data_IF_923694033477
#
_entry.id   IF_923694033477
#
_cell.length_a   1.000
_cell.length_b   1.000
_cell.length_c   1.000
_cell.angle_alpha   90.00
_cell.angle_beta   90.00
_cell.angle_gamma   90.00
#
_symmetry.space_group_name_H-M   'P 1'
#
loop_
_entity.id
_entity.type
_entity.pdbx_description
1 polymer ?
#
# COMPACT_ATOMS: atom_id res chain seq x y z
N UNK A 1 55.74 60.97 24.33
CA UNK A 1 55.74 61.26 25.40
C UNK A 1 54.53 61.08 26.48
N UNK A 2 54.37 61.76 27.56
CA UNK A 2 53.27 61.36 28.57
C UNK A 2 51.51 61.57 27.75
N UNK A 3 50.61 61.07 28.28
CA UNK A 3 50.01 60.15 29.49
C UNK A 3 49.16 61.07 30.59
N UNK A 4 48.00 60.60 30.85
CA UNK A 4 47.17 60.85 32.01
C UNK A 4 45.78 60.13 31.31
N UNK A 5 44.92 59.49 32.34
CA UNK A 5 44.12 59.36 33.35
C UNK A 5 43.44 60.56 33.77
N UNK A 6 42.11 60.65 34.33
CA UNK A 6 41.43 59.90 34.98
C UNK A 6 40.29 59.86 35.33
N UNK A 7 38.97 59.25 36.05
CA UNK A 7 37.93 59.56 36.98
C UNK A 7 36.72 60.02 36.35
N UNK A 8 35.46 59.54 36.65
CA UNK A 8 35.13 58.75 37.54
C UNK A 8 33.09 59.54 37.31
N UNK A 9 32.55 58.19 37.57
CA UNK A 9 31.49 58.52 38.76
C UNK A 9 29.97 57.28 38.81
N UNK A 10 30.04 56.64 39.78
CA UNK A 10 29.03 55.46 39.99
C UNK A 10 28.09 56.18 40.17
N UNK A 11 26.59 55.75 40.25
CA UNK A 11 25.27 56.15 41.12
C UNK A 11 24.68 54.62 40.99
N UNK A 12 24.86 54.02 42.20
CA UNK A 12 23.93 52.87 42.61
C UNK A 12 22.71 53.60 43.40
N UNK A 13 21.48 53.41 43.26
CA UNK A 13 20.32 52.69 44.62
C UNK A 13 19.67 52.21 44.40
N UNK A 14 18.80 51.52 45.43
CA UNK A 14 18.31 50.37 45.78
C UNK A 14 17.16 50.67 46.48
N UNK A 15 15.76 50.05 46.39
CA UNK A 15 15.28 49.05 47.70
C UNK A 15 13.75 49.21 47.43
N UNK A 16 13.10 47.86 47.47
CA UNK A 16 12.22 47.11 48.69
C UNK A 16 10.87 47.99 48.73
N UNK A 17 9.98 46.91 48.18
CA UNK A 17 8.99 46.84 48.94
C UNK A 17 8.20 47.30 50.09
N UNK A 18 6.84 46.94 49.86
CA UNK A 18 5.94 46.91 51.25
C UNK A 18 4.83 45.47 50.89
N UNK A 19 4.55 45.35 51.51
CA UNK A 19 3.46 44.00 52.28
C UNK A 19 2.17 44.63 52.71
N UNK A 20 1.03 44.26 51.97
CA UNK A 20 -0.12 44.22 53.14
C UNK A 20 -1.23 43.00 52.62
N UNK A 21 -2.14 42.42 54.01
CA UNK A 21 -2.48 41.61 53.89
C UNK A 21 -3.99 42.34 54.65
N UNK A 22 -5.41 41.80 54.13
CA UNK A 22 -6.58 41.19 55.23
C UNK A 22 -7.71 40.50 54.22
N UNK A 23 -7.70 39.70 53.57
CA UNK A 23 -8.84 38.25 54.49
C UNK A 23 -10.66 39.37 54.35
N UNK A 24 -11.59 38.82 54.17
CA UNK A 24 -12.05 37.33 54.11
C UNK A 24 -13.42 37.01 53.31
N UNK A 25 -14.23 36.07 52.94
CA UNK A 25 -15.00 34.98 53.38
C UNK A 25 -15.49 34.18 52.15
N UNK A 26 -16.18 32.99 52.09
CA UNK A 26 -17.20 32.19 51.54
C UNK A 26 -16.50 31.39 50.17
N UNK A 27 -16.33 30.58 49.73
CA UNK A 27 -16.67 29.05 50.34
C UNK A 27 -18.09 28.88 49.27
N UNK A 28 -17.80 28.05 48.51
CA UNK A 28 -18.37 27.65 47.35
C UNK A 28 -17.92 25.96 46.85
N UNK A 29 -18.27 24.79 47.59
CA UNK A 29 -17.68 23.96 47.09
C UNK A 29 -18.65 22.87 46.13
N UNK A 30 -18.31 22.34 44.83
CA UNK A 30 -19.24 21.35 43.95
C UNK A 30 -18.17 20.48 43.62
N UNK A 31 -18.92 19.12 44.44
CA UNK A 31 -18.15 18.04 44.35
C UNK A 31 -18.44 17.58 42.52
N UNK A 32 -17.16 16.72 41.85
CA UNK A 32 -17.58 16.57 40.68
C UNK A 32 -17.16 14.41 41.61
N UNK A 33 -18.53 14.08 41.16
CA UNK A 33 -18.31 12.23 41.88
C UNK A 33 -17.07 11.73 40.95
N UNK A 34 -16.25 10.60 41.51
CA UNK A 34 -15.46 9.90 41.08
C UNK A 34 -16.55 8.51 40.73
N UNK A 35 -16.79 8.02 39.63
CA UNK A 35 -17.29 7.01 38.96
C UNK A 35 -16.96 5.56 39.32
N UNK A 36 -17.12 5.47 40.75
CA UNK A 36 -16.26 4.28 41.09
C UNK A 36 -17.16 2.92 40.60
N UNK A 37 -16.00 1.51 40.03
CA UNK A 37 -16.65 0.46 39.11
C UNK A 37 -17.49 -0.78 40.04
N UNK A 38 -18.53 -0.47 39.36
CA UNK A 38 -19.72 -1.68 40.21
C UNK A 38 -19.41 -2.92 40.02
N UNK A 39 -19.04 -4.00 39.97
CA UNK A 39 -18.49 -5.31 39.92
C UNK A 39 -20.29 -5.92 40.07
N UNK A 40 -20.48 -6.65 38.97
CA UNK A 40 -21.89 -7.34 38.96
C UNK A 40 -21.50 -9.06 38.71
N UNK A 41 -21.60 -10.15 39.96
CA UNK A 41 -20.79 -11.21 39.92
C UNK A 41 -21.80 -12.02 39.23
N UNK A 42 -21.52 -12.68 37.68
CA UNK A 42 -22.18 -14.37 37.29
C UNK A 42 -21.16 -15.26 37.85
N UNK A 43 -21.72 -16.45 38.20
CA UNK A 43 -20.45 -17.58 38.52
C UNK A 43 -20.77 -18.53 37.73
N UNK A 44 -19.58 -19.09 37.23
CA UNK A 44 -19.48 -21.05 36.81
C UNK A 44 -18.57 -21.32 35.90
N UNK A 45 -17.46 -21.52 36.50
CA UNK A 45 -17.01 -22.88 35.52
C UNK A 45 -15.79 -22.54 34.66
N UNK A 46 -14.87 -22.87 33.60
CA UNK A 46 -14.09 -23.78 35.03
C UNK A 46 -12.25 -23.55 34.57
N UNK A 47 -11.45 -24.06 35.28
CA UNK A 47 -9.95 -24.04 35.56
C UNK A 47 -9.70 -25.49 35.83
N UNK A 48 -8.45 -25.82 34.77
CA UNK A 48 -7.65 -27.14 35.12
C UNK A 48 -6.10 -26.08 35.40
N UNK A 49 -5.65 -26.90 36.56
CA UNK A 49 -4.09 -26.74 37.35
C UNK A 49 -2.97 -26.75 36.64
N UNK A 50 -2.13 -26.34 37.15
CA UNK A 50 -0.50 -25.80 36.49
C UNK A 50 -0.10 -27.41 36.72
N UNK A 51 0.97 -27.48 36.16
CA UNK A 51 2.46 -28.87 36.61
C UNK A 51 3.80 -28.13 36.34
N UNK A 52 4.74 -28.08 37.65
CA UNK A 52 6.15 -27.88 37.17
C UNK A 52 6.99 -28.67 37.52
N UNK A 53 8.30 -28.89 37.39
CA UNK A 53 9.09 -29.61 37.84
C UNK A 53 9.38 -30.55 36.85
N UNK A 54 10.76 -30.92 35.94
CA UNK A 54 11.84 -30.74 36.13
C UNK A 54 13.08 -30.79 34.95
N UNK A 55 13.87 -30.01 35.63
CA UNK A 55 15.28 -30.50 34.56
C UNK A 55 15.40 -31.41 33.79
N UNK A 56 16.02 -31.50 32.46
CA UNK A 56 17.59 -31.51 32.16
C UNK A 56 18.29 -31.04 31.25
N UNK A 57 19.40 -30.80 30.91
CA UNK A 57 20.48 -29.89 30.14
C UNK A 57 21.05 -30.74 29.06
N UNK A 58 21.96 -30.27 28.44
CA UNK A 58 22.71 -31.01 27.00
C UNK A 58 22.09 -31.08 26.16
N UNK A 59 22.49 -31.15 24.64
CA UNK A 59 24.14 -30.04 24.55
C UNK A 59 23.44 -30.05 23.02
N UNK A 60 24.54 -28.66 22.84
CA UNK A 60 25.44 -28.45 21.20
C UNK A 60 24.81 -29.31 19.57
N UNK A 61 24.36 -28.14 18.83
CA UNK A 61 24.18 -28.56 17.12
C UNK A 61 25.54 -27.98 16.81
N UNK A 62 26.22 -28.62 16.02
CA UNK A 62 27.64 -28.35 15.45
C UNK A 62 28.29 -29.30 14.77
N UNK A 63 28.71 -29.08 13.43
CA UNK A 63 29.12 -28.61 12.42
C UNK A 63 28.66 -29.01 11.08
N UNK A 64 29.45 -28.66 10.04
CA UNK A 64 29.40 -28.44 8.45
C UNK A 64 30.29 -30.06 8.25
N UNK A 65 29.82 -30.46 7.06
CA UNK A 65 31.35 -30.55 6.02
C UNK A 65 30.66 -31.75 4.67
N UNK A 66 31.12 -31.33 3.63
CA UNK A 66 30.65 -31.28 2.04
C UNK A 66 31.35 -32.91 1.76
N UNK A 67 31.51 -33.25 0.08
CA UNK A 67 31.40 -34.87 -0.97
C UNK A 67 32.20 -35.17 -1.31
N UNK A 68 32.45 -36.30 -2.33
CA UNK A 68 31.46 -36.37 -2.97
C UNK A 68 31.11 -37.75 -4.01
N UNK A 69 30.40 -38.24 -4.93
CA UNK A 69 30.14 -38.75 -6.07
C UNK A 69 30.54 -40.34 -6.63
N UNK A 70 29.60 -40.36 -7.48
CA UNK A 70 29.70 -41.25 -8.79
C UNK A 70 28.47 -41.14 -9.63
N UNK A 71 28.29 -42.13 -10.84
CA UNK A 71 27.61 -42.06 -11.69
C UNK A 71 27.33 -43.82 -12.14
N UNK A 72 26.43 -43.85 -13.22
CA UNK A 72 26.03 -44.89 -14.36
C UNK A 72 25.96 -45.73 -13.95
N UNK A 73 25.25 -46.99 -14.58
CA UNK A 73 24.33 -46.77 -16.36
C UNK A 73 22.87 -46.79 -15.88
N UNK A 74 22.25 -46.69 -17.19
CA UNK A 74 20.85 -47.60 -17.83
C UNK A 74 21.76 -48.91 -18.96
N UNK A 75 20.61 -49.48 -18.63
CA UNK A 75 20.71 -50.82 -19.94
C UNK A 75 19.33 -51.28 -20.28
N UNK A 76 19.12 -51.89 -21.35
CA UNK A 76 17.89 -52.71 -21.65
C UNK A 76 18.33 -54.50 -21.51
N UNK A 77 17.33 -55.35 -21.10
CA UNK A 77 17.17 -56.84 -21.75
C UNK A 77 15.56 -57.16 -21.55
N UNK A 78 15.46 -58.19 -22.63
CA UNK A 78 14.30 -58.42 -23.15
C UNK A 78 13.76 -59.36 -22.39
N UNK A 79 12.86 -59.87 -22.76
CA UNK A 79 11.77 -61.81 -22.67
C UNK A 79 11.76 -62.80 -21.85
N UNK A 80 10.98 -63.14 -21.93
CA UNK A 80 10.39 -64.49 -21.25
C UNK A 80 9.78 -64.78 -20.13
N UNK A 81 8.59 -64.92 -19.52
CA UNK A 81 7.82 -65.89 -19.32
C UNK A 81 6.83 -65.92 -19.98
N UNK A 82 6.66 -67.64 -20.19
CA UNK A 82 5.77 -68.33 -21.33
C UNK A 82 4.13 -68.64 -20.12
N UNK A 83 3.27 -68.56 -20.31
CA UNK A 83 1.92 -69.57 -19.78
C UNK A 83 0.69 -69.53 -20.87
N UNK A 84 -0.01 -70.74 -20.60
CA UNK A 84 -0.09 -71.98 -21.19
C UNK A 84 -1.77 -72.09 -22.16
N UNK A 85 -1.38 -72.85 -23.01
CA UNK A 85 -2.36 -74.23 -23.21
C UNK A 85 -3.67 -73.11 -23.20
N UNK A 86 -4.28 -73.26 -24.92
CA UNK A 86 -5.58 -73.62 -25.00
C UNK A 86 -6.53 -74.99 -24.45
N UNK A 87 -7.81 -74.53 -23.69
CA UNK A 87 -8.99 -75.70 -23.84
C UNK A 87 -9.92 -74.58 -24.88
N UNK A 88 -10.31 -76.24 -25.89
CA UNK A 88 -11.27 -75.68 -26.58
C UNK A 88 -12.87 -76.10 -26.20
N UNK A 89 -13.53 -75.07 -25.84
CA UNK A 89 -15.20 -75.21 -25.74
C UNK A 89 -15.71 -74.77 -26.39
N UNK A 90 -16.36 -75.31 -27.84
CA UNK A 90 -17.53 -75.26 -28.71
C UNK A 90 -19.03 -75.13 -27.68
N UNK A 91 -19.70 -74.45 -27.17
CA UNK A 91 -20.68 -74.16 -26.97
C UNK A 91 -21.92 -73.70 -28.12
N UNK A 92 -22.56 -74.20 -28.68
CA UNK A 92 -23.52 -73.56 -29.68
C UNK A 92 -24.42 -72.53 -28.78
N UNK A 93 -24.93 -71.29 -28.85
CA UNK A 93 -25.36 -70.24 -28.07
C UNK A 93 -25.56 -68.95 -29.51
N UNK A 94 -27.02 -68.97 -29.56
CA UNK A 94 -26.89 -67.82 -30.41
C UNK A 94 -26.93 -66.47 -29.27
N UNK A 95 -25.91 -65.93 -29.50
CA UNK A 95 -25.60 -64.38 -28.83
C UNK A 95 -26.23 -63.81 -29.42
N UNK A 96 -27.50 -63.15 -29.01
CA UNK A 96 -28.69 -62.21 -29.62
C UNK A 96 -27.68 -61.38 -29.27
N UNK A 97 -26.85 -60.77 -30.37
CA UNK A 97 -26.48 -58.80 -30.43
C UNK A 97 -27.54 -58.30 -30.11
N UNK A 98 -28.07 -57.66 -29.30
CA UNK A 98 -28.86 -56.84 -28.82
C UNK A 98 -28.15 -55.65 -30.06
N UNK A 99 -29.33 -55.12 -30.60
CA UNK A 99 -28.77 -53.95 -31.32
C UNK A 99 -28.25 -52.55 -30.45
N UNK A 100 -26.68 -52.53 -30.45
CA UNK A 100 -25.89 -51.67 -30.07
C UNK A 100 -26.96 -50.13 -30.33
N UNK A 101 -27.46 -49.59 -29.65
CA UNK A 101 -28.71 -48.46 -29.68
C UNK A 101 -27.30 -47.65 -30.30
N UNK A 102 -28.04 -47.51 -31.81
CA UNK A 102 -27.11 -46.36 -32.67
C UNK A 102 -27.66 -45.26 -32.60
N UNK A 103 -27.10 -44.11 -32.61
CA UNK A 103 -27.36 -42.50 -33.02
C UNK A 103 -28.61 -42.16 -32.18
N UNK A 104 -27.94 -41.49 -30.68
CA UNK A 104 -27.58 -40.15 -30.71
C UNK A 104 -26.33 -40.09 -31.87
N UNK A 105 -26.84 -39.33 -33.03
CA UNK A 105 -25.78 -38.75 -33.69
C UNK A 105 -25.03 -37.54 -33.63
N UNK A 106 -25.00 -36.34 -34.43
CA UNK A 106 -24.29 -35.45 -34.03
C UNK A 106 -24.95 -33.98 -33.32
N UNK A 107 -25.92 -34.49 -32.44
CA UNK A 107 -27.01 -33.66 -31.67
C UNK A 107 -25.92 -32.66 -31.32
N UNK A 108 -26.59 -31.48 -31.33
CA UNK A 108 -25.84 -30.34 -31.16
C UNK A 108 -26.03 -30.49 -29.42
N UNK A 109 -24.94 -30.49 -28.78
CA UNK A 109 -24.88 -30.71 -27.24
C UNK A 109 -25.17 -29.46 -26.81
N UNK A 110 -26.42 -28.75 -25.76
CA UNK A 110 -26.63 -27.44 -25.83
C UNK A 110 -25.17 -26.85 -24.81
N UNK A 111 -24.54 -27.65 -24.30
CA UNK A 111 -23.45 -26.68 -23.33
C UNK A 111 -22.21 -26.74 -24.37
N UNK A 112 -22.04 -27.84 -25.08
CA UNK A 112 -21.09 -27.80 -26.39
C UNK A 112 -21.37 -26.57 -26.95
N UNK A 113 -22.77 -26.12 -27.70
CA UNK A 113 -23.37 -25.28 -28.32
C UNK A 113 -22.17 -23.13 -27.61
N UNK A 114 -23.03 -23.65 -26.67
CA UNK A 114 -22.48 -22.59 -25.56
C UNK A 114 -20.78 -22.15 -25.26
N UNK A 115 -20.02 -23.33 -24.76
CA UNK A 115 -18.93 -23.16 -24.99
C UNK A 115 -18.46 -22.52 -26.41
N UNK A 116 -18.41 -22.78 -27.34
CA UNK A 116 -18.32 -22.10 -28.17
C UNK A 116 -18.49 -20.94 -28.88
N UNK A 117 -19.49 -20.58 -28.17
CA UNK A 117 -20.35 -19.22 -27.76
C UNK A 117 -18.99 -18.41 -27.33
N UNK A 118 -18.22 -18.96 -26.31
CA UNK A 118 -17.57 -18.69 -24.58
C UNK A 118 -16.02 -18.30 -25.98
N UNK A 119 -16.12 -19.03 -26.60
CA UNK A 119 -14.42 -19.01 -27.10
C UNK A 119 -14.54 -18.15 -28.05
N UNK A 120 -15.71 -17.71 -29.06
CA UNK A 120 -15.12 -16.61 -29.78
C UNK A 120 -15.40 -15.12 -28.98
N UNK A 121 -16.15 -15.45 -27.76
CA UNK A 121 -16.20 -13.97 -26.77
C UNK A 121 -14.99 -13.90 -26.88
N UNK A 122 -14.66 -15.32 -26.04
CA UNK A 122 -13.02 -14.98 -25.60
C UNK A 122 -11.74 -15.08 -26.77
N UNK A 123 -11.77 -15.09 -28.27
CA UNK A 123 -11.27 -14.72 -29.34
C UNK A 123 -11.54 -12.95 -29.42
N UNK A 124 -12.36 -12.36 -29.22
CA UNK A 124 -13.16 -11.17 -28.78
C UNK A 124 -12.24 -10.56 -28.25
N UNK A 125 -12.23 -10.85 -27.11
CA UNK A 125 -11.50 -10.39 -25.73
C UNK A 125 -9.93 -10.31 -26.26
N UNK A 126 -9.35 -11.50 -26.45
CA UNK A 126 -8.14 -11.19 -27.07
C UNK A 126 -7.49 -10.10 -28.24
N UNK A 127 -8.53 -10.14 -29.05
CA UNK A 127 -8.37 -8.70 -29.91
C UNK A 127 -8.20 -7.99 -29.88
N UNK A 128 -9.43 -7.45 -28.48
CA UNK A 128 -9.43 -6.27 -28.00
C UNK A 128 -8.38 -6.22 -27.16
N UNK A 129 -8.16 -6.72 -26.53
CA UNK A 129 -6.95 -6.82 -25.42
C UNK A 129 -5.58 -6.60 -25.73
N UNK A 130 -5.10 -7.28 -27.48
CA UNK A 130 -4.25 -6.92 -28.12
C UNK A 130 -4.28 -5.69 -28.77
N UNK A 131 -5.16 -5.11 -29.34
CA UNK A 131 -5.38 -3.35 -29.91
C UNK A 131 -5.46 -2.37 -28.82
N UNK A 132 -5.49 -2.79 -27.78
CA UNK A 132 -5.78 -2.14 -26.67
C UNK A 132 -4.21 -1.54 -25.93
N UNK A 133 -3.81 -2.83 -26.26
CA UNK A 133 -1.80 -2.78 -25.93
C UNK A 133 -1.28 -1.83 -26.86
N UNK A 134 -1.43 -2.45 -28.00
CA UNK A 134 -1.16 -1.80 -29.23
C UNK A 134 -0.74 -0.22 -28.81
N UNK A 135 -2.04 0.40 -28.99
CA UNK A 135 -2.35 1.57 -28.53
C UNK A 135 -1.96 2.43 -27.37
N UNK A 136 -1.66 1.44 -26.07
CA UNK A 136 -0.77 2.09 -25.11
C UNK A 136 0.50 1.87 -25.04
N UNK A 137 1.08 1.35 -26.49
CA UNK A 137 2.83 1.77 -26.85
C UNK A 137 2.86 2.81 -27.89
N UNK A 138 1.52 2.88 -28.81
CA UNK A 138 1.46 4.35 -29.64
C UNK A 138 1.58 5.42 -28.75
N UNK A 139 0.57 5.51 -27.67
CA UNK A 139 0.61 6.15 -26.48
C UNK A 139 2.16 6.58 -26.04
N UNK A 140 2.92 5.95 -25.61
CA UNK A 140 4.13 5.92 -24.89
C UNK A 140 4.89 6.84 -26.21
N UNK A 141 5.32 6.35 -26.89
CA UNK A 141 6.09 6.39 -28.39
C UNK A 141 5.64 8.26 -28.32
N UNK A 142 4.41 8.69 -28.62
CA UNK A 142 4.51 10.15 -29.06
C UNK A 142 4.67 10.63 -27.88
N UNK A 143 4.94 10.00 -26.35
CA UNK A 143 5.10 11.03 -25.48
C UNK A 143 6.35 10.69 -25.00
N UNK A 144 7.32 11.59 -25.30
CA UNK A 144 8.63 11.23 -24.04
C UNK A 144 8.56 12.35 -22.91
N UNK A 145 8.26 11.46 -21.61
CA UNK A 145 8.31 11.98 -20.72
C UNK A 145 8.95 11.25 -20.14
N UNK A 146 9.96 11.83 -19.41
CA UNK A 146 11.20 11.06 -18.29
C UNK A 146 9.95 11.24 -17.40
N UNK A 147 10.59 10.58 -15.86
CA UNK A 147 10.07 9.43 -15.41
C UNK A 147 9.26 8.27 -15.73
N UNK A 148 8.94 7.78 -14.19
CA UNK A 148 8.09 6.73 -14.64
C UNK A 148 6.70 6.92 -15.33
N UNK A 149 6.40 6.16 -16.39
CA UNK A 149 5.13 5.75 -17.17
C UNK A 149 3.90 6.01 -15.96
N UNK A 150 3.62 6.27 -14.72
CA UNK A 150 2.55 5.94 -13.99
C UNK A 150 1.94 7.43 -13.73
N UNK A 151 0.94 7.30 -13.55
CA UNK A 151 0.03 8.23 -13.79
C UNK A 151 -1.76 8.23 -13.28
N UNK A 152 -2.04 7.92 -11.64
CA UNK A 152 -2.08 7.31 -11.40
C UNK A 152 -3.60 8.04 -10.56
N UNK A 153 -4.18 9.26 -10.98
CA UNK A 153 -4.92 10.29 -11.29
C UNK A 153 -6.12 9.71 -12.28
N UNK A 154 -5.24 9.43 -13.86
CA UNK A 154 -5.98 9.41 -14.67
C UNK A 154 -6.52 7.49 -14.98
N UNK A 155 -5.62 6.70 -13.93
CA UNK A 155 -6.11 5.58 -13.55
C UNK A 155 -7.30 5.22 -13.31
N UNK A 156 -7.29 6.46 -11.88
CA UNK A 156 -9.00 6.48 -10.94
C UNK A 156 -9.56 6.83 -11.69
N UNK A 157 -9.40 7.64 -13.23
CA UNK A 157 -10.19 8.34 -13.08
C UNK A 157 -11.28 7.39 -14.55
N UNK A 158 -10.32 6.28 -15.50
CA UNK A 158 -10.44 5.55 -16.08
C UNK A 158 -11.19 4.69 -15.48
N UNK A 159 -10.86 4.15 -14.05
CA UNK A 159 -11.67 3.53 -13.51
C UNK A 159 -13.22 3.18 -13.16
N UNK A 160 -13.09 4.89 -12.30
CA UNK A 160 -14.57 5.39 -11.80
C UNK A 160 -15.28 5.53 -13.33
N UNK A 161 -14.79 5.90 -14.56
CA UNK A 161 -15.60 5.96 -15.67
C UNK A 161 -16.21 4.58 -15.93
N UNK A 162 -15.14 3.34 -16.04
CA UNK A 162 -15.90 1.62 -16.47
C UNK A 162 -16.76 1.39 -15.67
N UNK A 163 -16.41 1.86 -13.81
CA UNK A 163 -17.33 1.29 -12.97
C UNK A 163 -19.16 2.05 -13.49
N UNK A 164 -18.59 3.10 -13.69
CA UNK A 164 -19.89 3.92 -14.10
C UNK A 164 -20.52 2.98 -15.00
N UNK A 165 -19.75 2.82 -16.57
CA UNK A 165 -20.36 2.22 -18.01
C UNK A 165 -20.40 0.56 -17.57
N UNK A 166 -20.03 0.04 -16.47
CA UNK A 166 -20.04 -1.60 -16.58
C UNK A 166 -21.80 -1.91 -16.62
N UNK A 167 -22.02 -2.62 -17.45
CA UNK A 167 -23.32 -3.59 -17.53
C UNK A 167 -23.17 -4.92 -16.97
N UNK A 168 -24.32 -5.04 -16.34
CA UNK A 168 -24.83 -6.05 -15.62
C UNK A 168 -24.68 -7.58 -15.88
N UNK A 169 -23.78 -8.88 -15.69
CA UNK A 169 -23.37 -9.12 -14.29
C UNK A 169 -21.96 -8.44 -14.24
N UNK A 170 -21.59 -7.48 -14.32
CA UNK A 170 -19.88 -7.12 -14.02
C UNK A 170 -20.14 -6.20 -12.79
N UNK A 171 -19.57 -6.71 -11.98
CA UNK A 171 -19.34 -6.34 -10.61
C UNK A 171 -18.25 -5.34 -10.58
N UNK A 172 -17.75 -4.29 -9.68
CA UNK A 172 -17.05 -2.94 -9.33
C UNK A 172 -15.67 -3.89 -9.40
N UNK A 173 -15.23 -5.08 -8.32
CA UNK A 173 -14.28 -5.45 -7.90
C UNK A 173 -13.63 -6.41 -9.00
N UNK A 174 -14.34 -7.01 -10.17
CA UNK A 174 -14.03 -7.98 -11.32
C UNK A 174 -13.27 -7.02 -12.58
N UNK A 175 -13.96 -5.09 -12.68
CA UNK A 175 -13.47 -4.14 -13.60
C UNK A 175 -12.48 -3.35 -12.64
N UNK A 176 -12.23 -3.43 -11.67
CA UNK A 176 -10.91 -2.76 -11.49
C UNK A 176 -9.89 -3.81 -11.14
N UNK A 177 -10.18 -4.95 -11.05
CA UNK A 177 -8.86 -6.24 -11.03
C UNK A 177 -8.69 -6.60 -12.57
N UNK A 178 -9.39 -6.64 -13.35
CA UNK A 178 -9.67 -7.02 -14.92
C UNK A 178 -8.40 -5.79 -15.62
N UNK A 179 -8.99 -4.44 -15.39
CA UNK A 179 -8.13 -3.10 -15.55
C UNK A 179 -6.69 -3.34 -14.95
N UNK A 180 -6.73 -2.93 -13.73
CA UNK A 180 -5.63 -3.12 -13.11
C UNK A 180 -4.68 -3.75 -14.13
N UNK A 181 -5.04 -5.62 -13.90
CA UNK A 181 -4.18 -6.09 -14.85
C UNK A 181 -3.61 -5.97 -16.55
N UNK A 182 -4.10 -5.49 -16.87
CA UNK A 182 -4.10 -4.60 -18.44
C UNK A 182 -3.38 -3.34 -18.37
N UNK A 183 -3.52 -2.46 -17.36
CA UNK A 183 -2.84 -1.35 -16.80
C UNK A 183 -1.92 -1.82 -16.97
N UNK A 184 -1.38 -2.59 -15.58
CA UNK A 184 0.03 -3.09 -15.28
C UNK A 184 1.16 -3.63 -16.43
N UNK A 185 0.04 -4.26 -17.15
CA UNK A 185 0.69 -5.04 -18.25
C UNK A 185 1.21 -4.07 -19.80
N UNK A 186 0.15 -2.84 -19.76
CA UNK A 186 0.53 -1.62 -20.72
C UNK A 186 1.86 -0.80 -19.97
N UNK A 187 1.95 -0.87 -18.83
CA UNK A 187 3.11 -0.19 -17.87
C UNK A 187 4.65 -1.15 -18.07
N UNK A 188 4.77 -2.03 -18.02
CA UNK A 188 5.86 -2.74 -17.96
C UNK A 188 6.39 -3.22 -18.98
N UNK A 189 5.61 -3.06 -20.17
CA UNK A 189 5.87 -2.61 -21.73
C UNK A 189 6.50 -1.32 -22.56
N UNK A 190 6.22 -0.42 -21.48
CA UNK A 190 6.49 1.39 -21.44
C UNK A 190 7.85 1.21 -21.35
N UNK A 191 7.84 0.88 -19.80
CA UNK A 191 8.80 0.71 -18.86
C UNK A 191 9.37 -0.12 -18.22
N UNK A 192 10.72 -0.39 -17.49
CA UNK A 192 10.94 -1.31 -16.46
C UNK A 192 10.21 -0.34 -15.26
N UNK A 193 9.40 -0.97 -14.55
CA UNK A 193 8.80 -1.08 -13.19
C UNK A 193 9.56 -1.82 -11.92
N UNK A 194 10.48 -1.11 -10.75
CA UNK A 194 10.50 -2.02 -10.41
C UNK A 194 9.97 -1.58 -8.61
N UNK A 195 9.82 -2.31 -8.17
CA UNK A 195 8.59 -1.84 -6.70
C UNK A 195 9.12 -2.68 -5.80
N UNK A 196 9.60 -1.74 -4.37
CA UNK A 196 10.38 -1.78 -3.04
C UNK A 196 9.35 -1.61 -1.98
N UNK A 197 8.93 -2.40 -1.52
CA UNK A 197 8.27 -2.30 -0.06
C UNK A 197 8.97 -2.54 0.75
N UNK A 198 8.96 -1.19 1.95
CA UNK A 198 9.51 -0.72 2.87
C UNK A 198 8.64 -0.55 4.25
N UNK A 199 9.24 -1.58 4.74
CA UNK A 199 8.20 -1.53 6.15
C UNK A 199 7.17 -2.83 6.83
N UNK A 200 6.20 -2.61 7.49
CA UNK A 200 5.02 -3.81 7.65
C UNK A 200 5.86 -4.48 8.98
N UNK A 201 6.67 -3.91 9.51
CA UNK A 201 7.55 -4.94 10.92
C UNK A 201 6.31 -5.59 11.76
N UNK A 202 4.83 -5.25 11.77
CA UNK A 202 4.25 -6.34 12.37
C UNK A 202 3.57 -7.17 11.30
N UNK A 203 3.15 -7.12 10.29
CA UNK A 203 2.62 -7.85 8.68
C UNK A 203 3.28 -7.21 7.64
N UNK A 204 4.59 -7.57 7.24
CA UNK A 204 5.29 -7.30 5.64
C UNK A 204 4.35 -7.95 4.90
N UNK A 205 3.73 -8.92 4.31
CA UNK A 205 3.20 -9.93 3.61
C UNK A 205 1.66 -8.87 3.51
N UNK A 206 0.99 -8.30 4.02
CA UNK A 206 -0.06 -7.77 3.78
C UNK A 206 0.38 -6.10 3.17
N UNK A 207 1.28 -5.61 3.15
CA UNK A 207 1.75 -4.30 2.39
C UNK A 207 2.33 -5.48 1.32
N UNK A 208 3.28 -5.86 0.83
CA UNK A 208 3.71 -6.96 -0.04
C UNK A 208 2.37 -7.21 -1.13
N UNK A 209 1.23 -7.87 -0.55
CA UNK A 209 -0.09 -8.18 -1.38
C UNK A 209 -0.93 -6.39 -1.80
N UNK A 210 -1.19 -6.28 -1.21
CA UNK A 210 -1.46 -4.76 -1.81
C UNK A 210 -0.98 -4.35 -2.93
N UNK A 211 0.75 -4.17 -3.13
CA UNK A 211 1.86 -3.80 -3.77
C UNK A 211 1.40 -4.35 -5.10
N UNK A 212 1.09 -6.42 -4.85
CA UNK A 212 1.00 -6.79 -5.75
C UNK A 212 -0.47 -7.05 -6.49
N UNK A 213 -1.20 -6.69 -5.68
CA UNK A 213 -2.74 -6.59 -6.60
C UNK A 213 -2.23 -5.02 -7.12
N UNK A 214 -2.14 -3.85 -6.84
CA UNK A 214 -1.90 -2.96 -7.62
C UNK A 214 -0.68 -3.09 -8.86
N UNK A 215 0.25 -3.33 -8.54
CA UNK A 215 1.25 -3.52 -9.53
C UNK A 215 0.98 -4.70 -10.64
N UNK A 216 0.44 -5.98 -10.52
CA UNK A 216 -0.03 -6.93 -10.83
C UNK A 216 1.38 -8.25 -10.58
N UNK A 217 1.19 -9.49 -10.72
CA UNK A 217 1.52 -10.74 -10.71
C UNK A 217 3.09 -10.46 -11.19
N UNK A 218 3.61 -9.95 -12.66
CA UNK A 218 4.66 -9.90 -12.90
C UNK A 218 5.42 -8.98 -12.60
N UNK A 219 5.28 -8.04 -12.25
CA UNK A 219 5.92 -6.97 -11.55
C UNK A 219 6.98 -6.96 -10.45
N UNK A 220 8.38 -6.79 -10.80
CA UNK A 220 9.28 -7.19 -9.52
C UNK A 220 9.20 -6.50 -8.25
N UNK A 221 8.78 -6.84 -7.40
CA UNK A 221 8.54 -6.78 -5.99
C UNK A 221 9.60 -7.17 -4.82
N UNK A 222 10.31 -6.03 -4.21
CA UNK A 222 11.54 -6.65 -3.63
C UNK A 222 10.63 -5.88 -2.23
N UNK A 223 11.28 -6.57 -1.25
CA UNK A 223 10.84 -6.09 0.03
C UNK A 223 12.07 -5.69 1.31
N UNK A 224 12.55 -4.61 1.55
CA UNK A 224 13.14 -4.09 2.24
C UNK A 224 12.59 -3.57 4.01
N UNK A 225 13.39 -3.95 5.30
CA UNK A 225 12.93 -3.70 6.36
C UNK A 225 12.19 -2.66 6.60
N UNK A 226 12.62 -1.58 6.17
CA UNK A 226 12.41 0.14 6.93
C UNK A 226 11.52 0.41 5.59
N UNK A 227 10.50 1.82 5.63
CA UNK A 227 9.96 2.87 5.09
C UNK A 227 11.00 3.37 4.09
N UNK A 228 11.85 4.18 5.01
CA UNK A 228 13.01 5.06 4.53
C UNK A 228 14.18 4.27 3.82
N UNK A 229 14.47 3.14 3.73
CA UNK A 229 15.18 1.95 2.43
C UNK A 229 14.60 2.11 1.46
N UNK A 230 13.10 1.58 1.31
CA UNK A 230 12.13 1.80 0.29
C UNK A 230 12.18 3.17 -0.34
N UNK A 231 12.11 4.42 0.26
CA UNK A 231 11.93 5.71 -0.61
C UNK A 231 13.88 6.07 -0.74
N UNK A 232 14.65 5.05 -0.10
CA UNK A 232 15.94 5.63 -0.82
C UNK A 232 16.45 5.11 -1.65
N UNK A 233 15.73 3.76 -2.28
CA UNK A 233 15.99 2.78 -4.05
C UNK A 233 14.96 3.79 -4.60
N UNK A 234 13.98 3.89 -4.48
CA UNK A 234 13.41 5.22 -5.42
C UNK A 234 13.79 6.77 -5.37
N UNK A 235 15.12 7.34 -4.58
CA UNK A 235 15.45 8.43 -5.08
C UNK A 235 16.30 8.04 -5.48
N UNK A 236 17.27 7.24 -5.53
CA UNK A 236 18.60 6.43 -5.96
C UNK A 236 18.17 6.40 -7.52
N UNK A 237 17.21 5.63 -7.63
CA UNK A 237 16.32 4.91 -8.68
C UNK A 237 15.03 5.32 -9.68
N UNK A 238 15.39 6.90 -10.12
CA UNK A 238 13.74 7.85 -10.09
C UNK A 238 13.38 7.45 -10.83
N UNK A 239 13.90 6.88 -12.69
CA UNK A 239 13.11 6.30 -13.73
C UNK A 239 12.39 4.54 -14.11
N UNK A 240 13.15 4.34 -12.55
CA UNK A 240 12.86 2.87 -12.63
C UNK A 240 12.14 2.10 -11.45
N UNK A 241 12.62 2.90 -10.49
CA UNK A 241 12.12 2.12 -8.80
C UNK A 241 11.03 3.18 -8.03
N UNK A 242 10.05 2.57 -7.75
CA UNK A 242 8.77 2.86 -6.83
C UNK A 242 8.93 2.37 -5.63
N UNK A 243 8.88 3.40 -4.66
CA UNK A 243 8.53 3.07 -3.13
C UNK A 243 6.80 2.58 -2.55
N UNK A 244 6.91 1.67 -1.67
CA UNK A 244 5.50 1.52 -1.22
C UNK A 244 5.87 1.23 0.40
N UNK A 245 5.18 2.04 1.05
CA UNK A 245 5.21 2.64 2.46
C UNK A 245 4.09 2.24 3.16
N UNK A 246 3.87 1.60 4.32
CA UNK A 246 2.54 1.71 5.15
C UNK A 246 1.98 3.31 5.13
N UNK A 247 0.54 3.30 5.22
CA UNK A 247 0.15 5.04 5.83
C UNK A 247 1.03 5.61 6.37
N UNK A 248 1.00 6.81 6.73
CA UNK A 248 1.69 7.73 7.63
C UNK A 248 0.96 7.70 8.92
N UNK A 249 1.08 7.02 10.44
CA UNK A 249 0.36 7.00 11.10
C UNK A 249 1.05 8.29 11.98
N UNK A 250 0.05 8.10 13.37
CA UNK A 250 0.34 9.17 14.66
C UNK A 250 1.61 8.68 15.00
N UNK A 251 2.84 9.59 15.70
CA UNK A 251 4.06 9.48 16.50
C UNK A 251 4.29 8.35 16.95
N UNK A 252 5.06 7.78 17.40
CA UNK A 252 5.50 6.60 17.77
C UNK A 252 7.15 5.69 17.26
N UNK A 253 7.37 5.05 17.79
CA UNK A 253 8.49 3.71 17.51
C UNK A 253 7.99 3.77 16.15
N UNK A 254 9.23 3.98 14.91
CA UNK A 254 8.74 3.48 13.44
C UNK A 254 8.42 4.66 12.75
N UNK A 255 8.20 5.56 13.28
CA UNK A 255 7.36 6.87 12.42
C UNK A 255 8.32 7.23 11.62
N UNK A 256 7.83 7.10 10.35
CA UNK A 256 8.96 7.15 9.37
C UNK A 256 8.94 8.44 8.63
N UNK A 257 7.52 9.10 8.22
CA UNK A 257 7.29 10.20 7.32
C UNK A 257 8.15 11.54 7.61
N UNK A 258 8.15 11.55 9.36
CA UNK A 258 9.34 12.64 9.37
C UNK A 258 10.66 12.92 8.42
N UNK A 259 11.23 11.64 7.90
CA UNK A 259 12.08 11.79 7.30
C UNK A 259 12.10 12.18 5.46
N UNK A 260 10.45 12.29 5.40
CA UNK A 260 10.01 13.12 3.62
C UNK A 260 10.94 14.68 4.11
N UNK A 261 10.95 15.23 4.92
CA UNK A 261 11.41 16.37 5.47
C UNK A 261 13.16 16.32 5.21
N UNK A 262 13.55 15.48 5.02
CA UNK A 262 14.97 15.47 4.46
C UNK A 262 15.03 15.48 2.67
N UNK A 263 16.25 16.38 2.10
CA UNK A 263 16.24 17.19 0.26
C UNK A 263 16.82 15.97 -0.16
N UNK A 264 16.97 14.83 0.46
CA UNK A 264 17.40 13.24 -0.50
C UNK A 264 16.14 12.44 -0.77
N UNK A 265 14.95 13.27 -0.69
CA UNK A 265 13.76 12.91 -0.54
C UNK A 265 12.62 13.99 -1.41
N UNK A 266 13.33 15.08 -1.69
CA UNK A 266 12.57 16.10 -2.47
C UNK A 266 12.03 16.11 -3.62
N UNK A 267 12.04 15.03 -4.58
CA UNK A 267 11.93 14.74 -5.69
C UNK A 267 10.66 13.48 -6.19
N UNK A 268 10.23 13.28 -4.42
CA UNK A 268 9.45 11.65 -3.99
C UNK A 268 8.45 12.42 -3.90
N UNK A 269 7.44 11.79 -4.88
CA UNK A 269 5.88 12.56 -4.69
C UNK A 269 5.05 11.12 -4.20
N UNK A 270 4.04 11.04 -3.43
CA UNK A 270 2.97 10.26 -3.33
C UNK A 270 2.15 10.61 -4.32
N UNK A 271 1.97 9.26 -5.87
CA UNK A 271 1.49 9.63 -6.77
C UNK A 271 0.26 8.27 -6.38
N UNK A 272 0.04 7.42 -5.31
CA UNK A 272 -1.26 6.97 -4.85
C UNK A 272 -1.35 6.43 -3.62
N UNK A 273 -2.70 6.35 -3.22
CA UNK A 273 -2.83 5.72 -1.65
C UNK A 273 -3.54 4.54 -2.16
N UNK A 274 -3.05 3.37 -1.39
CA UNK A 274 -3.54 2.14 -1.66
C UNK A 274 -4.31 1.07 -0.84
N UNK A 275 -5.45 0.50 -0.82
CA UNK A 275 -5.76 -0.16 -2.14
C UNK A 275 -6.68 1.19 -2.76
N UNK A 276 -6.87 1.18 -4.17
CA UNK A 276 -7.64 2.19 -4.95
C UNK A 276 -9.24 1.82 -4.86
N UNK A 277 -9.11 1.05 -4.71
CA UNK A 277 -10.68 0.52 -4.13
C UNK A 277 -10.75 0.85 -2.83
N UNK A 278 -11.96 1.48 -1.91
CA UNK A 278 -12.35 1.47 -0.85
C UNK A 278 -13.24 0.33 -0.47
N UNK A 279 -13.13 -0.57 0.61
CA UNK A 279 -13.99 -1.38 0.72
C UNK A 279 -14.96 -1.14 1.84
N UNK A 280 -16.20 -1.77 2.08
CA UNK A 280 -17.10 -1.03 2.88
C UNK A 280 -17.15 -1.26 4.43
N UNK A 281 -15.84 -1.99 4.85
CA UNK A 281 -15.34 -2.01 6.19
C UNK A 281 -13.48 -1.29 5.99
N UNK A 282 -13.38 -0.79 5.27
CA UNK A 282 -12.02 -0.83 5.45
C UNK A 282 -12.33 1.30 5.85
N UNK A 283 -10.82 1.37 6.48
CA UNK A 283 -10.66 3.11 6.91
C UNK A 283 -10.71 4.00 5.73
N UNK A 284 -11.20 5.37 5.97
CA UNK A 284 -11.43 6.63 5.20
C UNK A 284 -9.91 6.30 4.50
N UNK A 285 -9.17 6.38 5.06
CA UNK A 285 -7.29 6.19 4.89
C UNK A 285 -6.90 5.13 4.12
N UNK A 286 -5.97 5.03 2.84
CA UNK A 286 -5.39 4.28 2.59
C UNK A 286 -4.69 3.21 3.13
N UNK A 287 -4.08 1.94 3.23
CA UNK A 287 -3.34 0.87 4.29
C UNK A 287 -1.82 1.00 3.71
N UNK A 288 -1.58 2.08 2.14
CA UNK A 288 -0.12 2.22 1.92
C UNK A 288 -0.06 3.74 0.91
N UNK A 289 1.11 3.93 1.29
CA UNK A 289 1.87 5.25 -0.03
C UNK A 289 2.30 4.52 -1.15
N UNK A 290 2.16 5.34 -1.94
CA UNK A 290 2.94 4.82 -3.35
C UNK A 290 3.95 6.33 -3.68
N UNK A 291 5.36 6.14 -3.48
CA UNK A 291 6.56 6.84 -3.71
C UNK A 291 7.13 6.72 -5.07
N UNK A 292 7.03 7.87 -5.96
CA UNK A 292 8.22 7.93 -7.22
C UNK A 292 8.37 9.28 -7.22
N UNK A 293 9.53 9.41 -8.55
CA UNK A 293 9.82 10.77 -8.98
C UNK A 293 9.00 10.89 -10.02
N UNK A 294 8.30 12.62 -10.21
CA UNK A 294 7.11 12.21 -11.26
C UNK A 294 6.19 13.16 -10.70
N UNK A 295 5.78 13.96 -11.29
CA UNK A 295 4.97 14.87 -11.41
C UNK A 295 3.31 14.26 -11.27
N UNK A 296 2.30 14.97 -10.37
CA UNK A 296 1.42 14.07 -9.46
C UNK A 296 0.31 14.63 -10.51
N UNK A 297 -0.61 13.41 -10.98
CA UNK A 297 -2.10 13.92 -11.73
C UNK A 297 -3.16 14.09 -11.14
N UNK A 298 -4.55 14.97 -11.30
CA UNK A 298 -5.51 14.73 -10.79
C UNK A 298 -6.50 13.82 -11.50
N UNK A 299 -6.91 13.17 -10.39
CA UNK A 299 -8.07 12.41 -10.63
C UNK A 299 -9.51 12.95 -11.57
N UNK A 300 -9.54 14.14 -11.44
CA UNK A 300 -10.99 15.30 -11.99
C UNK A 300 -11.74 14.85 -10.62
N UNK A 301 -11.49 15.03 -9.42
CA UNK A 301 -12.57 15.12 -8.64
C UNK A 301 -12.17 14.20 -7.56
N UNK A 302 -12.40 14.28 -6.22
CA UNK A 302 -12.07 13.34 -4.90
C UNK A 302 -10.78 13.18 -4.84
N UNK A 303 -9.85 14.06 -5.45
CA UNK A 303 -8.52 13.80 -5.14
C UNK A 303 -7.81 14.75 -3.70
N UNK A 304 -7.07 13.76 -3.18
CA UNK A 304 -6.81 14.49 -1.64
C UNK A 304 -5.15 14.97 -1.44
N UNK A 305 -4.52 15.60 -0.89
CA UNK A 305 -3.22 15.78 -1.34
C UNK A 305 -2.56 15.85 -0.07
N UNK A 306 -1.47 15.26 0.29
CA UNK A 306 -0.65 15.61 1.33
C UNK A 306 0.49 16.78 1.48
N UNK A 307 0.25 17.48 2.31
CA UNK A 307 1.38 18.44 2.93
C UNK A 307 2.11 18.17 4.24
N UNK A 308 3.69 18.34 4.05
CA UNK A 308 4.51 18.22 5.13
C UNK A 308 4.86 19.79 5.17
N UNK A 309 4.96 20.25 6.40
CA UNK A 309 5.44 21.94 7.13
C UNK A 309 6.01 21.49 8.61
N UNK A 310 6.43 22.47 8.83
CA UNK A 310 6.84 22.56 10.13
C UNK A 310 5.99 23.67 10.97
N UNK A 311 5.67 23.42 11.67
CA UNK A 311 4.42 24.27 12.89
C UNK A 311 4.81 23.90 14.37
N UNK A 312 5.73 24.92 14.66
CA UNK A 312 6.21 25.24 15.65
C UNK A 312 4.95 25.51 17.06
N UNK A 313 4.13 26.59 16.29
CA UNK A 313 3.29 27.27 17.00
C UNK A 313 1.64 26.86 17.04
N UNK A 314 1.04 25.26 16.46
CA UNK A 314 0.30 25.14 16.13
C UNK A 314 -1.21 25.84 15.45
N UNK A 315 -0.17 26.52 14.64
CA UNK A 315 -0.95 27.74 13.63
C UNK A 315 -1.86 26.50 12.21
N UNK A 316 -1.13 25.26 12.04
CA UNK A 316 -1.70 25.05 10.79
C UNK A 316 -3.26 24.64 10.45
N UNK A 317 -4.48 24.46 11.34
CA UNK A 317 -5.71 24.83 11.19
C UNK A 317 -5.94 25.64 10.89
N UNK A 318 -5.19 27.20 11.20
CA UNK A 318 -5.53 28.48 10.88
C UNK A 318 -4.88 29.00 9.41
N UNK A 319 -3.84 28.58 9.23
CA UNK A 319 -3.29 28.65 7.95
C UNK A 319 -3.81 27.93 6.72
N UNK A 320 -4.30 26.25 7.43
CA UNK A 320 -5.31 25.87 5.73
C UNK A 320 -6.37 27.07 5.62
N UNK A 321 -7.14 27.33 6.53
CA UNK A 321 -8.47 28.82 6.59
C UNK A 321 -8.26 30.21 5.58
N UNK A 322 -6.47 30.55 6.16
CA UNK A 322 -6.71 31.81 5.64
C UNK A 322 -6.01 31.62 4.06
N UNK A 323 -5.29 30.39 3.95
CA UNK A 323 -5.23 29.91 2.51
C UNK A 323 -6.21 29.26 1.57
N UNK A 324 -7.92 29.09 2.45
CA UNK A 324 -8.35 28.88 1.73
C UNK A 324 -8.87 27.36 1.45
N UNK A 325 -7.62 26.96 2.01
CA UNK A 325 -7.92 25.37 1.64
C UNK A 325 -8.62 24.24 2.75
N UNK A 326 -9.54 23.27 2.13
CA UNK A 326 -10.01 22.31 3.14
C UNK A 326 -9.30 21.24 3.31
N UNK A 327 -8.82 21.26 5.03
CA UNK A 327 -7.74 20.26 5.67
C UNK A 327 -7.94 20.13 6.88
N UNK A 328 -7.11 19.25 7.37
CA UNK A 328 -6.75 18.81 8.47
C UNK A 328 -5.59 18.14 8.92
N UNK A 329 -5.23 18.24 10.01
CA UNK A 329 -4.18 17.56 10.68
C UNK A 329 -4.24 15.99 10.71
N UNK A 330 -3.17 14.94 10.13
CA UNK A 330 -2.85 13.70 9.52
C UNK A 330 -2.04 12.87 11.36
N UNK A 331 -0.95 13.84 11.18
CA UNK A 331 0.16 13.39 12.05
C UNK A 331 0.71 14.59 12.46
N UNK A 332 1.70 14.60 14.03
CA UNK A 332 2.60 15.30 14.02
C UNK A 332 4.03 14.43 14.72
N UNK A 333 4.83 15.47 14.33
CA UNK A 333 6.49 14.59 15.00
C UNK A 333 6.89 15.95 14.97
N UNK A 334 6.92 16.89 16.34
CA UNK A 334 7.31 17.34 16.69
C UNK A 334 8.99 18.52 16.13
N UNK A 335 9.27 19.27 15.23
CA UNK A 335 7.87 20.85 15.26
C UNK A 335 7.16 19.82 13.46
N UNK A 336 7.26 19.41 13.33
CA UNK A 336 6.59 18.91 11.72
C UNK A 336 5.93 18.26 12.13
N UNK A 337 4.65 18.49 11.01
CA UNK A 337 3.52 18.55 10.99
C UNK A 337 3.14 17.55 9.79
N UNK A 338 2.19 17.29 9.23
CA UNK A 338 1.34 16.22 8.09
C UNK A 338 0.32 16.62 8.33
N UNK A 339 -0.19 17.09 6.96
CA UNK A 339 -2.02 17.91 6.87
C UNK A 339 -2.43 17.12 5.65
N UNK A 340 -3.23 17.21 5.77
CA UNK A 340 -4.36 16.23 4.78
C UNK A 340 -5.15 16.94 3.80
N UNK A 341 -5.21 17.20 2.94
CA UNK A 341 -6.51 18.86 1.87
C UNK A 341 -7.39 17.84 1.31
N UNK A 342 -8.45 18.15 1.11
CA UNK A 342 -9.25 17.75 0.41
C UNK A 342 -9.79 17.70 -0.82
N UNK A 343 -8.74 18.32 -1.38
CA UNK A 343 -8.31 18.70 -2.53
C UNK A 343 -7.17 18.06 -3.41
N UNK A 344 -7.01 18.55 -4.99
CA UNK A 344 -6.16 18.54 -5.44
C UNK A 344 -5.18 19.73 -5.32
N UNK A 345 -3.60 19.93 -5.14
CA UNK A 345 -3.07 20.58 -4.44
C UNK A 345 -1.90 20.31 -5.14
N UNK A 346 -1.40 21.19 -6.80
CA UNK A 346 -0.37 20.84 -7.06
C UNK A 346 1.00 21.17 -6.67
N UNK A 347 2.13 20.25 -6.85
CA UNK A 347 3.27 20.55 -6.22
C UNK A 347 4.02 21.96 -6.25
N UNK A 348 3.51 23.14 -7.05
CA UNK A 348 4.12 24.53 -6.84
C UNK A 348 2.65 25.27 -6.92
N UNK A 349 1.12 24.79 -6.49
CA UNK A 349 0.40 25.66 -5.84
C UNK A 349 1.03 26.94 -5.24
N UNK A 350 0.09 27.98 -5.73
CA UNK A 350 0.50 29.39 -4.66
C UNK A 350 -0.25 28.85 -3.84
N UNK A 351 -1.09 28.71 -3.66
CA UNK A 351 -2.25 28.28 -2.05
C UNK A 351 -1.14 27.28 -0.83
N UNK A 352 -0.71 26.46 -1.12
CA UNK A 352 0.70 25.73 -0.74
C UNK A 352 1.78 26.79 -0.23
N UNK A 353 2.28 27.67 -0.97
CA UNK A 353 3.01 29.07 -0.62
C UNK A 353 3.05 29.65 -0.33
N UNK A 354 1.79 30.28 0.38
CA UNK A 354 1.01 31.11 1.12
C UNK A 354 0.61 30.27 2.58
N UNK A 355 1.04 29.35 2.96
CA UNK A 355 0.59 28.78 4.12
C UNK A 355 1.93 29.34 4.95
N UNK A 356 3.45 29.69 4.17
CA UNK A 356 4.38 29.95 4.98
C UNK A 356 4.00 31.54 5.69
N UNK A 357 3.35 32.63 4.40
CA UNK A 357 2.95 33.93 5.28
C UNK A 357 2.40 33.37 6.48
N UNK A 358 1.47 32.07 6.46
CA UNK A 358 0.55 32.42 7.66
C UNK A 358 0.96 31.95 8.58
N UNK A 359 2.47 31.21 8.91
CA UNK A 359 3.38 30.65 10.35
C UNK A 359 2.94 29.51 10.30
N UNK A 360 3.03 28.75 9.14
CA UNK A 360 3.52 27.37 8.87
C UNK A 360 5.15 28.11 8.12
N UNK A 361 6.05 26.87 8.22
CA UNK A 361 7.65 26.52 7.51
C UNK A 361 8.07 25.45 7.12
N UNK A 362 8.64 25.80 5.75
CA UNK A 362 8.92 24.56 4.60
C UNK A 362 7.75 23.82 4.22
N UNK A 363 6.90 24.61 4.15
CA UNK A 363 5.88 23.76 3.34
C UNK A 363 5.98 23.03 2.45
N UNK A 364 6.06 21.91 1.91
CA UNK A 364 5.85 20.88 0.66
C UNK A 364 4.73 20.08 0.32
N UNK A 365 4.21 20.19 -0.69
CA UNK A 365 3.48 19.28 -1.06
C UNK A 365 3.93 17.80 -1.72
N UNK A 366 3.64 16.98 -0.58
CA UNK A 366 4.31 15.54 -0.84
C UNK A 366 3.54 15.26 -2.06
N UNK A 367 2.48 15.21 -2.05
CA UNK A 367 1.81 14.80 -3.59
C UNK A 367 0.10 14.74 -3.05
N UNK A 368 -0.70 14.12 -4.30
CA UNK A 368 -2.09 13.90 -4.37
C UNK A 368 -2.17 12.87 -4.48
N UNK A 369 -3.28 12.16 -4.15
CA UNK A 369 -3.64 10.77 -4.95
C UNK A 369 -4.92 10.84 -4.94
N UNK A 370 -5.97 9.73 -5.32
CA UNK A 370 -7.51 9.57 -5.69
C UNK A 370 -7.71 7.85 -4.94
N UNK A 371 -9.19 7.64 -4.95
CA UNK A 371 -9.32 6.28 -4.46
C UNK A 371 -11.10 6.53 -5.29
N UNK A 372 -11.71 4.92 -5.28
CA UNK A 372 -12.64 4.06 -5.90
C UNK A 372 -13.78 4.10 -4.97
#
# INVERSE_FOLDING_TARGET
>A
MHGRRARRCCARHSARHKFRMRSSTARASRHWPIAAARTRRRRGCARPPPLALSLLHESCGQAYSVPPGRCIPRREAQLWVTSPARSRWRLSGKCLRLPRMTDTGPQNDPIEALRREIDNVDKSLLALVAQRLQLAEKIAGAKDQGGLPIRSGREVALLRRLIAEAPAPLERELVVELWRALIGASLRRQRIVDVVVGGGRSDPTRLFDVARRHFGARTRISHVGEPQAALQKAAENPQTVVAVTPWPAAPGVGSWWPALSERRFHDLHLIAGLPFLSGAASSEEPEACVFAAGATDSAGGGDITLLLAFDSHHKAQRALNEAGLVGREVARSEPRVLLRIEEFVGLNDPRAAALNSYGLEGVRVLGSYARI
#
